data_IF_656169969123
#
_entry.id   IF_656169969123
#
_cell.length_a   1.000
_cell.length_b   1.000
_cell.length_c   1.000
_cell.angle_alpha   90.00
_cell.angle_beta   90.00
_cell.angle_gamma   90.00
#
_symmetry.space_group_name_H-M   'P 1'
#
loop_
_entity.id
_entity.type
_entity.pdbx_description
1 polymer ?
#
# COMPACT_ATOMS: atom_id res chain seq x y z
N UNK A 1 -5.01 -40.71 3.27
CA UNK A 1 -4.66 -40.17 3.76
C UNK A 1 -4.45 -38.72 3.40
N UNK A 2 -5.77 -37.85 2.72
CA UNK A 2 -5.53 -36.87 2.37
C UNK A 2 -4.56 -35.87 3.35
N UNK A 3 -3.38 -35.20 2.91
CA UNK A 3 -2.60 -34.34 3.53
C UNK A 3 -3.79 -33.25 3.18
N UNK A 4 -4.14 -32.65 3.87
CA UNK A 4 -4.64 -31.61 4.51
C UNK A 4 -3.55 -30.24 4.31
N UNK A 5 -3.37 -29.77 3.44
CA UNK A 5 -2.32 -29.20 3.22
C UNK A 5 -2.67 -27.92 4.40
N UNK A 6 -1.34 -27.73 5.31
CA UNK A 6 -1.68 -26.36 6.46
C UNK A 6 -1.42 -25.03 5.50
N UNK A 7 -0.91 -24.85 4.73
CA UNK A 7 -1.08 -23.94 3.99
C UNK A 7 -1.06 -24.03 2.50
N UNK A 8 -2.02 -23.07 1.34
CA UNK A 8 -2.01 -22.97 0.23
C UNK A 8 -1.54 -21.73 -0.36
N UNK A 9 -0.68 -22.36 -0.96
CA UNK A 9 0.16 -21.55 -2.46
C UNK A 9 -1.09 -20.85 -3.17
N UNK A 10 -1.47 -19.28 -3.36
CA UNK A 10 -2.09 -19.32 -4.83
C UNK A 10 -1.11 -18.05 -5.71
N UNK A 11 -0.78 -18.60 -7.05
CA UNK A 11 0.64 -17.62 -7.74
C UNK A 11 -0.96 -16.44 -8.33
N UNK A 12 -0.57 -15.99 -8.39
CA UNK A 12 -1.20 -14.17 -8.76
C UNK A 12 -0.25 -13.38 -10.12
N UNK A 13 -0.60 -13.50 -10.90
CA UNK A 13 -0.20 -13.00 -12.02
C UNK A 13 -0.65 -10.83 -11.90
N UNK A 14 -0.04 -10.39 -12.46
CA UNK A 14 -0.66 -8.72 -12.51
C UNK A 14 -1.84 -8.48 -13.09
N UNK A 15 -2.76 -8.23 -12.37
CA UNK A 15 -4.50 -7.46 -12.20
C UNK A 15 -5.25 -9.02 -11.93
N UNK A 16 -4.64 -9.96 -12.04
CA UNK A 16 -5.35 -10.94 -11.34
C UNK A 16 -6.47 -10.75 -10.57
N UNK A 17 -7.46 -11.41 -10.28
CA UNK A 17 -8.46 -11.28 -8.50
C UNK A 17 -8.89 -12.66 -8.59
N UNK A 18 -8.46 -13.12 -7.19
CA UNK A 18 -8.75 -13.63 -6.26
C UNK A 18 -10.29 -13.75 -5.53
N UNK A 19 -11.10 -14.86 -4.97
CA UNK A 19 -11.55 -14.49 -3.84
C UNK A 19 -11.14 -15.73 -2.85
N UNK A 20 -10.61 -14.77 -1.52
CA UNK A 20 -10.19 -15.71 -0.36
C UNK A 20 -10.84 -15.12 0.64
N UNK A 21 -10.97 -16.40 1.77
CA UNK A 21 -11.71 -15.82 2.86
C UNK A 21 -12.80 -15.05 2.75
N UNK A 22 -13.96 -14.74 2.10
CA UNK A 22 -14.89 -13.99 1.48
C UNK A 22 -14.11 -12.48 1.14
N UNK A 23 -13.26 -12.09 0.95
CA UNK A 23 -12.41 -11.28 0.71
C UNK A 23 -12.40 -11.30 -1.08
N UNK A 24 -11.90 -10.53 -1.89
CA UNK A 24 -12.05 -10.05 -3.43
C UNK A 24 -10.53 -9.31 -3.28
N UNK A 25 -9.77 -9.93 -4.06
CA UNK A 25 -8.02 -9.64 -3.96
C UNK A 25 -7.46 -9.10 -4.86
N UNK A 26 -7.21 -8.62 -5.75
CA UNK A 26 -6.51 -7.84 -6.82
C UNK A 26 -5.51 -7.59 -7.16
N UNK A 27 -4.52 -8.18 -7.71
CA UNK A 27 -2.84 -8.29 -7.90
C UNK A 27 -2.66 -7.01 -8.34
N UNK A 28 -1.93 -5.78 -7.88
CA UNK A 28 -1.55 -4.75 -8.71
C UNK A 28 -0.09 -4.44 -8.54
N UNK A 29 0.77 -4.21 -9.91
CA UNK A 29 1.94 -4.41 -10.37
C UNK A 29 2.66 -3.54 -8.92
N UNK A 30 3.53 -3.76 -8.39
CA UNK A 30 4.40 -2.58 -8.14
C UNK A 30 5.44 -2.16 -8.71
N UNK A 31 5.94 -0.82 -7.68
CA UNK A 31 7.36 -0.37 -8.54
C UNK A 31 8.14 -1.06 -7.45
N UNK A 32 9.07 -1.94 -7.71
CA UNK A 32 10.15 -2.71 -6.66
C UNK A 32 11.50 -3.07 -7.15
N UNK A 33 11.60 -4.22 -8.14
CA UNK A 33 12.98 -4.92 -8.70
C UNK A 33 12.54 -5.28 -9.95
N UNK A 34 12.82 -4.44 -10.73
CA UNK A 34 12.80 -4.72 -12.22
C UNK A 34 12.83 -5.82 -12.89
N UNK A 35 13.50 -7.02 -12.27
CA UNK A 35 13.61 -8.14 -12.99
C UNK A 35 12.56 -9.27 -11.78
N UNK A 36 11.92 -8.88 -11.00
CA UNK A 36 10.44 -9.61 -10.92
C UNK A 36 9.44 -9.19 -10.70
N UNK A 37 8.27 -10.21 -11.12
CA UNK A 37 6.44 -9.32 -11.08
C UNK A 37 6.21 -8.90 -9.91
N UNK A 38 6.89 -7.92 -8.97
CA UNK A 38 6.62 -7.49 -7.86
C UNK A 38 5.09 -6.90 -7.59
N UNK A 39 4.57 -7.53 -6.89
CA UNK A 39 2.69 -7.04 -6.09
C UNK A 39 2.48 -6.54 -5.34
N UNK A 40 1.52 -5.85 -5.09
CA UNK A 40 1.01 -4.96 -4.09
C UNK A 40 -0.83 -5.37 -4.21
N UNK A 41 -1.85 -5.45 -2.93
CA UNK A 41 -2.55 -5.84 -3.21
C UNK A 41 -3.46 -4.93 -3.18
N UNK A 42 -5.00 -4.81 -3.95
CA UNK A 42 -6.27 -4.34 -3.35
C UNK A 42 -6.80 -5.15 -3.33
N UNK A 43 -7.35 -5.16 -1.32
CA UNK A 43 -8.65 -6.19 -0.76
C UNK A 43 -9.67 -5.40 -0.62
N UNK A 44 -11.24 -5.78 -0.92
CA UNK A 44 -12.15 -5.62 -0.91
C UNK A 44 -13.21 -6.64 -0.66
N UNK A 45 -13.85 -6.01 0.32
CA UNK A 45 -15.40 -6.99 0.63
C UNK A 45 -16.50 -6.50 0.49
N UNK A 46 -18.00 -6.66 0.79
CA UNK A 46 -19.39 -5.91 -0.18
C UNK A 46 -18.97 -4.55 0.70
N UNK A 47 -18.10 -3.60 1.43
CA UNK A 47 -18.34 -2.45 2.28
C UNK A 47 -16.81 -1.73 2.02
N UNK A 48 -16.04 -2.45 2.35
CA UNK A 48 -14.81 -2.24 2.31
C UNK A 48 -13.90 -2.34 1.72
N UNK A 49 -12.87 -1.46 1.36
CA UNK A 49 -11.63 -1.07 0.32
C UNK A 49 -10.56 -0.44 0.99
N UNK A 50 -9.46 -1.64 0.80
CA UNK A 50 -8.13 -1.36 1.31
C UNK A 50 -7.06 -1.70 0.63
N UNK A 51 -6.11 -0.71 0.10
CA UNK A 51 -4.56 -0.94 -0.70
C UNK A 51 -3.94 -1.29 -0.11
N UNK A 52 -3.09 -2.73 0.19
CA UNK A 52 -2.13 -2.99 0.57
C UNK A 52 -0.85 -2.13 0.00
N UNK A 53 -0.10 -1.29 -0.13
CA UNK A 53 0.77 -0.63 -1.17
C UNK A 53 1.79 -0.72 -0.55
N UNK A 54 2.51 -2.09 0.41
CA UNK A 54 3.67 -1.90 1.14
C UNK A 54 4.90 -2.41 -0.11
N UNK A 55 6.51 -2.26 0.15
CA UNK A 55 7.41 -2.47 -0.85
C UNK A 55 7.41 -1.98 -2.10
N UNK A 56 7.11 -0.79 -2.45
CA UNK A 56 6.80 -0.34 -3.65
C UNK A 56 7.14 1.07 -3.69
N UNK A 57 7.62 1.56 -4.75
CA UNK A 57 7.89 2.82 -4.96
C UNK A 57 6.88 3.31 -6.21
N UNK A 58 6.71 4.79 -6.62
CA UNK A 58 5.14 5.71 -7.14
C UNK A 58 5.07 4.22 -8.72
N UNK A 59 3.51 4.34 -8.49
CA UNK A 59 2.82 3.00 -9.56
C UNK A 59 3.38 4.31 -11.13
N UNK A 60 3.07 3.21 -11.70
CA UNK A 60 2.90 3.70 -13.12
C UNK A 60 1.69 4.46 -13.62
N UNK A 61 1.32 4.96 -13.94
CA UNK A 61 0.18 5.72 -14.99
C UNK A 61 -1.01 5.08 -14.81
N UNK A 62 -0.76 4.03 -15.93
CA UNK A 62 -1.44 3.02 -16.65
C UNK A 62 -2.19 2.10 -15.14
N UNK A 63 -1.28 1.81 -14.13
CA UNK A 63 -1.49 1.12 -12.82
C UNK A 63 -2.51 1.95 -12.39
N UNK A 64 -2.48 2.87 -12.19
CA UNK A 64 -4.30 3.72 -11.02
C UNK A 64 -5.34 3.57 -11.85
N UNK A 65 -5.00 3.18 -13.37
CA UNK A 65 -6.48 3.53 -13.80
C UNK A 65 -6.88 2.10 -13.40
N UNK A 66 -6.31 0.91 -13.37
CA UNK A 66 -6.74 -0.32 -12.65
C UNK A 66 -7.26 -0.24 -11.13
N UNK A 67 -6.97 0.57 -10.58
CA UNK A 67 -7.44 0.86 -9.05
C UNK A 67 -8.82 0.88 -9.29
N UNK A 68 -10.04 1.52 -10.57
CA UNK A 68 -11.16 1.92 -10.37
C UNK A 68 -11.76 3.59 -10.17
N UNK A 69 -12.61 3.95 -9.33
CA UNK A 69 -12.81 5.20 -8.91
C UNK A 69 -13.50 5.93 -7.93
N UNK A 70 -13.33 4.90 -6.80
CA UNK A 70 -14.07 4.58 -5.74
C UNK A 70 -12.67 4.74 -4.63
N UNK A 71 -12.88 5.72 -3.89
CA UNK A 71 -12.05 6.34 -2.26
C UNK A 71 -11.98 4.82 -1.82
N UNK A 72 -10.75 4.44 -0.85
CA UNK A 72 -10.34 3.34 -0.62
C UNK A 72 -10.68 3.88 0.91
N UNK A 73 -11.17 2.84 2.09
CA UNK A 73 -11.09 3.23 3.64
C UNK A 73 -9.92 3.45 4.09
N UNK A 74 -9.05 2.42 4.32
CA UNK A 74 -7.81 2.03 4.32
C UNK A 74 -6.54 1.79 2.97
N UNK A 75 -5.52 3.16 3.26
CA UNK A 75 -4.32 2.81 2.60
C UNK A 75 -3.26 2.66 3.59
N UNK A 76 -2.08 1.21 3.41
CA UNK A 76 -0.97 1.26 3.48
C UNK A 76 -0.33 1.47 2.69
N UNK A 77 0.75 2.51 2.96
CA UNK A 77 2.23 2.49 1.92
C UNK A 77 3.16 2.65 2.79
N UNK A 78 4.34 1.80 1.72
CA UNK A 78 5.62 2.17 1.68
C UNK A 78 5.98 3.49 2.10
N UNK A 79 6.86 3.26 3.27
CA UNK A 79 7.90 4.45 3.85
C UNK A 79 9.23 4.31 4.14
N UNK A 80 9.66 3.46 3.61
CA UNK A 80 11.14 2.99 3.61
C UNK A 80 11.98 4.26 4.27
N UNK A 81 12.14 5.37 3.50
CA UNK A 81 13.04 5.95 3.34
C UNK A 81 12.14 7.35 4.58
N UNK A 82 11.31 7.59 5.41
CA UNK A 82 10.39 8.25 6.31
C UNK A 82 10.58 10.28 5.39
N UNK A 83 11.27 10.76 5.93
CA UNK A 83 11.48 11.96 5.88
C UNK A 83 12.20 12.44 4.62
N UNK A 84 13.16 11.48 4.09
CA UNK A 84 14.23 11.19 3.07
C UNK A 84 13.50 11.45 1.55
N UNK A 85 13.57 11.55 0.87
CA UNK A 85 13.31 11.52 -0.65
C UNK A 85 14.01 10.18 -1.19
N UNK A 86 13.22 9.46 -1.24
CA UNK A 86 13.65 8.12 -2.32
C UNK A 86 14.62 8.39 -3.18
N UNK A 87 15.61 7.65 -3.54
CA UNK A 87 16.45 8.09 -4.73
C UNK A 87 16.57 6.87 -6.03
N UNK A 88 15.96 5.83 -5.70
CA UNK A 88 15.87 4.98 -6.77
C UNK A 88 14.21 4.50 -7.49
N UNK A 89 13.46 5.15 -6.95
CA UNK A 89 11.79 4.77 -7.23
C UNK A 89 11.24 3.18 -7.13
N UNK A 90 11.89 2.82 -5.96
CA UNK A 90 11.38 1.31 -5.57
C UNK A 90 10.72 1.30 -4.25
N UNK A 91 10.57 2.69 -3.59
CA UNK A 91 10.37 2.34 -2.30
C UNK A 91 10.12 4.14 -2.24
N UNK A 92 9.34 4.20 -1.01
CA UNK A 92 8.77 5.62 -1.07
C UNK A 92 9.44 6.18 0.12
N UNK A 93 9.38 8.01 0.23
CA UNK A 93 9.17 8.32 1.92
C UNK A 93 8.11 9.27 1.96
N UNK A 94 7.51 9.81 2.89
CA UNK A 94 6.49 10.39 3.34
C UNK A 94 6.10 11.63 2.10
N UNK A 95 6.91 12.39 0.77
CA UNK A 95 6.96 13.09 -0.08
C UNK A 95 6.32 12.28 -1.27
N UNK A 96 6.68 11.29 -1.33
CA UNK A 96 6.26 10.59 -2.47
C UNK A 96 5.29 9.89 -1.85
N UNK A 97 4.65 9.38 -1.06
CA UNK A 97 3.86 9.25 -0.51
C UNK A 97 2.28 9.99 -0.89
N UNK A 98 3.12 11.29 -0.62
CA UNK A 98 1.41 12.67 -0.83
C UNK A 98 1.43 12.60 -2.39
N UNK A 99 2.78 12.22 -3.37
CA UNK A 99 2.84 12.49 -4.87
C UNK A 99 1.64 11.33 -4.96
N UNK A 100 2.08 9.77 -4.08
CA UNK A 100 0.89 9.04 -4.27
C UNK A 100 -0.86 9.18 -4.54
N UNK A 101 -1.24 9.39 -3.20
CA UNK A 101 -1.99 10.15 -3.04
C UNK A 101 -2.78 11.16 -3.41
N UNK A 102 -1.71 11.65 -4.33
CA UNK A 102 -2.62 13.23 -5.39
C UNK A 102 -2.89 12.55 -6.20
N UNK A 103 -2.01 11.16 -7.20
CA UNK A 103 -2.33 10.44 -8.24
C UNK A 103 -3.66 9.72 -8.00
N UNK A 104 -3.87 9.33 -6.75
CA UNK A 104 -4.98 8.43 -6.63
C UNK A 104 -6.07 9.31 -6.59
N UNK A 105 -6.17 10.68 -5.95
CA UNK A 105 -7.20 11.57 -6.28
C UNK A 105 -7.82 11.89 -7.39
N UNK A 106 -6.99 12.15 -8.72
CA UNK A 106 -7.05 11.77 -9.80
C UNK A 106 -8.02 11.33 -9.96
N UNK A 107 -7.89 9.86 -9.73
CA UNK A 107 -8.52 9.02 -10.21
C UNK A 107 -9.89 8.57 -9.26
N UNK A 108 -9.89 9.25 -8.53
CA UNK A 108 -11.04 8.91 -7.44
C UNK A 108 -11.19 7.88 -6.90
N UNK A 109 -10.06 7.79 -6.18
CA UNK A 109 -9.79 6.42 -5.31
C UNK A 109 -9.05 7.07 -3.90
N UNK A 110 -8.92 8.35 -3.61
CA UNK A 110 -8.78 8.78 -2.52
C UNK A 110 -9.68 10.44 -1.80
N UNK A 111 -10.10 9.88 -0.47
CA UNK A 111 -11.16 11.31 -0.28
C UNK A 111 -10.35 11.26 1.30
N UNK A 112 -10.90 12.41 1.66
CA UNK A 112 -10.66 13.15 3.12
C UNK A 112 -11.11 12.05 4.10
N UNK A 113 -11.68 11.06 3.90
CA UNK A 113 -12.32 9.98 5.21
C UNK A 113 -11.59 8.78 4.83
N UNK A 114 -10.83 8.84 3.70
CA UNK A 114 -9.77 7.89 3.89
C UNK A 114 -8.58 7.58 4.97
N UNK A 115 -8.35 6.60 5.73
CA UNK A 115 -7.54 6.62 6.43
C UNK A 115 -6.04 5.92 5.91
N UNK A 116 -4.96 7.16 6.13
CA UNK A 116 -3.85 6.48 5.46
C UNK A 116 -2.51 6.26 6.46
N UNK A 117 -1.68 4.92 6.41
CA UNK A 117 -0.63 5.01 7.31
C UNK A 117 0.11 4.40 6.42
N UNK A 118 1.52 4.99 6.84
CA UNK A 118 2.68 4.81 6.33
C UNK A 118 3.37 3.70 7.31
N UNK A 119 3.90 2.56 6.44
CA UNK A 119 4.52 1.36 6.87
C UNK A 119 6.07 0.97 6.41
N UNK A 120 6.29 -0.33 6.59
CA UNK A 120 7.72 -0.70 5.70
C UNK A 120 8.98 0.34 6.01
N UNK A 121 8.87 0.72 7.12
CA UNK A 121 10.20 1.89 7.55
C UNK A 121 11.21 1.09 8.02
N UNK A 122 12.44 1.66 7.36
CA UNK A 122 13.74 1.13 7.38
C UNK A 122 14.18 1.71 8.48
N UNK A 123 15.21 0.95 9.54
CA UNK A 123 16.39 1.92 10.66
C UNK A 123 17.22 2.41 9.63
N UNK A 124 17.37 2.37 8.30
CA UNK A 124 18.29 3.44 7.62
C UNK A 124 17.34 4.75 7.42
N UNK A 125 16.31 4.88 7.44
CA UNK A 125 15.66 6.24 7.82
C UNK A 125 15.93 7.36 8.70
N UNK A 126 16.50 6.75 9.82
CA UNK A 126 17.11 7.86 10.97
C UNK A 126 16.27 8.27 11.98
N UNK A 127 14.68 7.44 12.03
CA UNK A 127 13.95 8.13 12.90
C UNK A 127 13.14 7.63 14.13
N UNK A 128 12.85 8.03 14.43
CA UNK A 128 11.88 7.01 15.81
C UNK A 128 10.60 7.31 15.85
N UNK A 129 9.51 6.37 16.37
CA UNK A 129 8.31 6.54 16.04
C UNK A 129 7.38 8.01 16.25
N UNK A 130 7.70 8.97 17.48
CA UNK A 130 7.48 9.97 17.51
C UNK A 130 7.96 10.99 16.14
N UNK A 131 8.74 10.56 15.90
CA UNK A 131 9.85 11.61 14.76
C UNK A 131 8.56 11.51 13.42
N UNK A 132 8.45 10.56 12.97
CA UNK A 132 7.45 9.69 11.86
C UNK A 132 6.13 9.93 11.85
N UNK A 133 5.37 9.91 13.06
CA UNK A 133 4.27 10.60 13.19
C UNK A 133 3.92 12.36 13.28
N UNK A 134 5.23 12.34 13.36
CA UNK A 134 4.79 14.34 13.41
C UNK A 134 5.17 14.62 11.74
N UNK A 135 5.93 13.56 10.89
CA UNK A 135 6.64 13.74 9.93
C UNK A 135 5.35 13.55 9.25
N UNK A 136 4.78 12.66 9.32
CA UNK A 136 3.56 12.17 8.22
C UNK A 136 2.05 12.95 8.75
N UNK A 137 2.15 13.48 9.85
CA UNK A 137 1.27 14.41 9.89
C UNK A 137 0.81 15.90 9.45
N UNK A 138 2.07 16.10 8.78
CA UNK A 138 2.00 17.44 7.48
C UNK A 138 1.46 16.67 6.05
N UNK A 139 1.16 15.60 6.07
CA UNK A 139 1.00 15.47 4.61
C UNK A 139 -0.91 14.17 4.88
N UNK A 140 -1.12 14.23 6.59
CA UNK A 140 -2.36 13.98 6.62
C UNK A 140 -2.08 12.14 6.73
N UNK A 141 -0.49 11.17 7.09
CA UNK A 141 -0.34 9.80 6.92
C UNK A 141 0.07 10.14 8.28
N UNK A 142 -0.57 9.12 8.81
CA UNK A 142 -0.04 8.00 10.23
C UNK A 142 0.78 7.34 10.51
N UNK A 143 2.04 7.24 10.77
CA UNK A 143 2.77 6.04 10.91
C UNK A 143 2.39 4.95 11.57
N UNK A 144 2.96 3.75 11.16
CA UNK A 144 2.20 2.58 11.33
C UNK A 144 3.16 1.97 12.94
N UNK A 145 2.80 1.48 13.56
CA UNK A 145 3.61 0.58 14.74
C UNK A 145 3.23 -0.95 15.13
N UNK A 146 4.00 -1.78 15.39
CA UNK A 146 4.10 -3.23 16.03
C UNK A 146 2.90 -3.00 16.58
N UNK A 147 1.66 -3.95 16.62
CA UNK A 147 0.61 -3.93 16.80
C UNK A 147 -0.53 -2.98 16.80
N UNK A 148 -0.56 -2.47 15.95
CA UNK A 148 -1.35 -1.30 15.61
C UNK A 148 -2.63 -2.05 14.72
N UNK A 149 -4.29 -1.43 15.40
CA UNK A 149 -5.21 -2.53 14.77
C UNK A 149 -6.26 -1.06 14.44
N UNK A 150 -6.39 -1.50 12.87
CA UNK A 150 -7.08 -0.78 11.91
C UNK A 150 -8.63 -1.21 12.16
N UNK A 151 -9.62 -0.80 12.00
CA UNK A 151 -10.62 -1.31 12.03
C UNK A 151 -11.32 -0.09 10.74
N UNK A 152 -11.90 -0.56 9.56
CA UNK A 152 -12.57 -0.09 8.51
C UNK A 152 -13.97 -0.84 7.97
#
# INVERSE_FOLDING_TARGET
>A
MEENPSIVFHELVPYETVKLCGLTVTAIPAQHDPQEDCLIYLVEDETSRFLYGNDTGLLLEETYTHLGNKPFDLISLDCTFGARKAREGRHMGFSENWEFLQELQKHGCYSKSTKVYATHFSHNCGMLQQELEQEGSKYGIHAAHDGLICII
#
